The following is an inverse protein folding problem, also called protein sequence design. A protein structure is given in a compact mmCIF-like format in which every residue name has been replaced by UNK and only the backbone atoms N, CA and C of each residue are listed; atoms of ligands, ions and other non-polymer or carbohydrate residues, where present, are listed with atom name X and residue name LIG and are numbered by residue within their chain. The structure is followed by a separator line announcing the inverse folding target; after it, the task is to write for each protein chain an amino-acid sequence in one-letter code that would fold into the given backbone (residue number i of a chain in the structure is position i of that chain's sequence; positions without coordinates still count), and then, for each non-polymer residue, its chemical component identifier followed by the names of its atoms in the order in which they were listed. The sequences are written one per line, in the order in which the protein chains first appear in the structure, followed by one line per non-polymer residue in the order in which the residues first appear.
data_IF_092556480136
#
_entry.id   IF_092556480136
#
_cell.length_a   1.000
_cell.length_b   1.000
_cell.length_c   1.000
_cell.angle_alpha   90.00
_cell.angle_beta   90.00
_cell.angle_gamma   90.00
#
_symmetry.space_group_name_H-M   'P 1'
#
loop_
_entity.id
_entity.type
_entity.pdbx_description
1 polymer ?
#
# COMPACT_ATOMS: atom_id res chain seq x y z
N UNK A 1 20.85 -11.62 3.83
CA UNK A 1 19.41 -11.67 4.35
C UNK A 1 18.88 -10.58 5.14
N UNK A 2 19.26 -10.02 6.09
CA UNK A 2 18.51 -8.75 6.61
C UNK A 2 18.61 -7.67 5.85
N UNK A 3 19.19 -7.47 5.09
CA UNK A 3 19.18 -6.23 4.11
C UNK A 3 18.48 -6.16 2.98
N UNK A 4 18.09 -7.65 2.55
CA UNK A 4 16.65 -8.31 1.75
C UNK A 4 15.66 -7.95 2.30
N UNK A 5 15.23 -8.24 3.63
CA UNK A 5 13.74 -8.00 4.74
C UNK A 5 13.67 -6.53 4.70
N UNK A 6 14.95 -5.77 5.03
CA UNK A 6 14.88 -4.12 4.99
C UNK A 6 14.44 -3.66 3.87
N UNK A 7 14.96 -4.27 2.91
CA UNK A 7 14.23 -3.56 1.44
C UNK A 7 12.97 -3.91 0.96
N UNK A 8 12.52 -5.18 1.12
CA UNK A 8 11.38 -5.10 0.94
C UNK A 8 10.31 -4.66 1.49
N UNK A 9 10.82 -4.54 3.10
CA UNK A 9 9.52 -3.58 3.73
C UNK A 9 9.96 -2.11 3.56
N UNK A 10 10.93 -1.71 3.02
CA UNK A 10 10.57 -0.49 2.81
C UNK A 10 10.39 0.12 1.81
N UNK A 11 10.58 -0.66 0.57
CA UNK A 11 9.72 -0.65 -0.54
C UNK A 11 8.05 -0.76 -0.61
N UNK A 12 7.83 -1.48 0.43
CA UNK A 12 5.79 -1.84 0.42
C UNK A 12 5.80 -0.59 1.57
N UNK A 13 6.39 -0.32 2.35
CA UNK A 13 6.16 0.70 3.01
C UNK A 13 6.13 2.37 2.39
N UNK A 14 7.24 2.15 1.44
CA UNK A 14 6.69 3.44 0.55
C UNK A 14 5.66 3.57 -0.96
N UNK A 15 5.23 2.12 -1.10
CA UNK A 15 3.89 1.95 -2.00
C UNK A 15 2.97 2.03 -0.91
N UNK A 16 2.98 1.87 -0.24
CA UNK A 16 1.64 2.03 0.92
C UNK A 16 1.77 3.80 1.19
N UNK A 17 2.77 4.39 1.48
CA UNK A 17 2.84 5.71 1.54
C UNK A 17 2.61 6.73 0.38
N UNK A 18 2.52 6.52 -1.18
CA UNK A 18 1.45 6.73 -1.93
C UNK A 18 0.62 7.42 -1.88
N UNK A 19 -0.67 6.75 -1.51
CA UNK A 19 -2.16 7.13 -0.93
C UNK A 19 -1.67 8.47 0.02
N UNK A 20 -0.80 8.73 0.36
CA UNK A 20 -0.88 9.58 1.58
C UNK A 20 -0.71 10.73 0.92
N UNK A 21 -0.11 11.07 -0.04
CA UNK A 21 -0.15 12.50 -1.06
C UNK A 21 -1.23 12.96 -1.69
N UNK A 22 -2.46 11.70 -1.39
CA UNK A 22 -4.21 12.29 -1.80
C UNK A 22 -4.35 13.25 -0.60
N UNK A 23 -4.00 12.85 0.71
CA UNK A 23 -4.53 13.30 1.78
C UNK A 23 -4.14 15.12 2.00
N UNK A 24 -3.13 15.42 1.06
CA UNK A 24 -2.59 16.90 0.80
C UNK A 24 -3.54 17.77 -0.07
N UNK A 25 -4.10 17.31 -1.07
CA UNK A 25 -5.38 17.82 -1.63
C UNK A 25 -6.57 17.59 -2.80
N UNK A 26 -7.41 17.67 -2.29
CA UNK A 26 -8.56 17.12 -3.89
C UNK A 26 -8.27 17.53 -5.02
N UNK A 27 -7.36 18.41 -5.33
CA UNK A 27 -6.93 18.66 -7.15
C UNK A 27 -6.03 17.52 -7.21
N UNK A 28 -5.00 16.83 -6.28
CA UNK A 28 -4.32 15.64 -6.78
C UNK A 28 -5.05 14.25 -6.82
N UNK A 29 -6.28 14.33 -6.19
CA UNK A 29 -7.29 12.72 -6.20
C UNK A 29 -7.91 12.98 -7.82
N UNK A 30 -8.13 14.35 -8.07
CA UNK A 30 -9.27 14.28 -9.25
C UNK A 30 -7.98 14.12 -10.51
N UNK A 31 -6.50 14.69 -10.08
CA UNK A 31 -5.49 14.22 -11.37
C UNK A 31 -5.50 12.91 -10.89
N UNK A 32 -5.19 12.19 -9.91
CA UNK A 32 -4.98 10.93 -9.90
C UNK A 32 -5.79 9.75 -10.26
N UNK A 33 -7.17 10.40 -10.50
CA UNK A 33 -8.30 9.44 -10.37
C UNK A 33 -9.35 9.63 -11.72
N UNK A 34 -8.89 11.00 -12.02
CA UNK A 34 -9.53 11.24 -13.87
C UNK A 34 -11.25 11.91 -13.38
N UNK A 35 -11.71 11.62 -12.25
CA UNK A 35 -13.30 11.82 -12.57
C UNK A 35 -13.09 12.98 -11.41
N UNK A 36 -14.47 14.08 -11.56
CA UNK A 36 -14.43 15.32 -10.60
C UNK A 36 -15.28 14.56 -9.51
N UNK A 37 -14.56 14.99 -8.07
CA UNK A 37 -14.77 14.42 -6.90
C UNK A 37 -16.49 15.14 -6.74
N UNK A 38 -17.58 14.70 -7.45
CA UNK A 38 -18.57 15.33 -7.37
C UNK A 38 -19.28 15.18 -5.84
N UNK A 39 -18.93 16.43 -5.00
CA UNK A 39 -19.16 16.45 -3.78
C UNK A 39 -18.00 16.16 -2.59
N UNK A 40 -17.94 16.53 -1.37
CA UNK A 40 -17.50 16.43 -0.08
C UNK A 40 -17.07 15.47 0.13
N UNK A 41 -18.18 14.46 0.25
CA UNK A 41 -18.21 12.90 1.05
C UNK A 41 -17.45 12.14 0.52
N UNK A 42 -17.24 12.20 -1.09
CA UNK A 42 -16.32 11.59 -1.65
C UNK A 42 -15.06 11.73 -1.36
N UNK A 43 -15.03 12.87 -1.28
CA UNK A 43 -12.84 13.69 -0.79
C UNK A 43 -12.47 13.29 0.56
N UNK A 44 -13.51 13.04 1.65
CA UNK A 44 -13.46 12.72 2.46
C UNK A 44 -12.89 11.05 3.31
N UNK A 45 -14.06 10.43 1.94
CA UNK A 45 -13.58 8.77 2.33
C UNK A 45 -12.35 8.53 1.52
N UNK A 46 -12.08 9.35 0.16
CA UNK A 46 -9.91 8.63 -0.36
C UNK A 46 -9.72 9.19 1.25
N UNK A 47 -9.95 10.70 1.39
CA UNK A 47 -8.57 10.84 1.93
C UNK A 47 -8.72 9.92 3.51
N UNK A 48 -9.84 9.65 4.19
CA UNK A 48 -9.84 8.70 5.34
C UNK A 48 -8.68 7.26 4.75
N UNK A 49 -9.23 6.66 3.38
CA UNK A 49 -8.41 6.10 2.70
C UNK A 49 -6.78 5.80 2.65
N UNK A 50 -6.59 6.82 2.23
CA UNK A 50 -5.25 7.71 2.45
C UNK A 50 -4.27 7.59 3.71
N UNK A 51 -5.30 8.34 4.83
CA UNK A 51 -4.25 7.73 6.41
C UNK A 51 -4.77 6.30 6.36
N UNK A 52 -5.33 5.22 6.15
CA UNK A 52 -5.49 3.83 6.63
C UNK A 52 -3.96 3.20 5.71
N UNK A 53 -3.81 3.85 4.26
CA UNK A 53 -2.48 3.14 3.87
C UNK A 53 -1.93 4.10 4.42
N UNK A 54 -1.20 5.11 5.19
CA UNK A 54 -0.22 6.01 5.78
C UNK A 54 -0.14 5.39 7.06
N UNK A 55 -0.92 4.56 7.95
CA UNK A 55 -0.71 3.77 8.72
C UNK A 55 0.00 2.38 8.41
N UNK A 56 -0.97 1.46 7.32
CA UNK A 56 0.21 0.35 7.09
C UNK A 56 1.64 0.84 7.10
N UNK A 57 1.68 1.41 6.11
CA UNK A 57 3.42 1.82 5.38
C UNK A 57 4.21 2.38 6.65
N UNK A 58 3.53 3.48 7.39
CA UNK A 58 4.35 3.20 9.13
C UNK A 58 4.59 2.44 9.76
N UNK A 59 3.11 1.33 9.84
CA UNK A 59 3.60 0.24 10.01
C UNK A 59 5.15 -0.82 9.56
N UNK A 60 4.79 -0.75 7.99
CA UNK A 60 5.91 -1.46 7.27
C UNK A 60 7.12 -1.00 8.02
N UNK A 61 7.64 -0.28 7.61
CA UNK A 61 8.80 0.95 7.85
C UNK A 61 9.40 0.44 9.34
N UNK A 62 8.50 0.57 9.97
CA UNK A 62 8.86 0.19 11.79
C UNK A 62 9.14 -1.34 11.81
N UNK A 63 8.42 -2.01 11.07
CA UNK A 63 8.74 -3.63 10.97
C UNK A 63 10.25 -3.95 10.46
N UNK A 64 10.78 -2.76 9.21
CA UNK A 64 12.07 -3.04 8.49
C UNK A 64 13.17 -3.09 9.85
N UNK A 65 13.03 -1.93 10.90
CA UNK A 65 13.86 -2.24 11.92
C UNK A 65 13.26 -2.68 12.87
N UNK A 66 12.63 -3.10 13.66
CA UNK A 66 11.59 -4.23 14.68
C UNK A 66 11.53 -5.31 14.18
N UNK A 67 11.90 -6.08 14.34
CA UNK A 67 11.94 -7.61 14.05
C UNK A 67 11.32 -8.26 14.59
N UNK A 68 10.77 -7.87 15.46
CA UNK A 68 9.34 -8.24 16.39
C UNK A 68 7.85 -7.95 15.68
N UNK A 69 7.89 -6.54 15.11
CA UNK A 69 6.86 -6.42 14.03
C UNK A 69 6.47 -6.92 12.87
N UNK A 70 7.48 -7.73 12.33
CA UNK A 70 7.51 -8.39 11.09
C UNK A 70 6.42 -9.07 10.54
N UNK A 71 6.32 -10.04 11.03
CA UNK A 71 4.91 -11.00 10.98
C UNK A 71 3.95 -10.03 11.18
N UNK A 72 3.28 -9.13 11.97
CA UNK A 72 2.11 -8.39 11.93
C UNK A 72 2.42 -7.55 10.89
N UNK A 73 3.33 -6.58 10.20
CA UNK A 73 3.73 -6.04 9.28
C UNK A 73 3.14 -6.41 7.76
N UNK A 74 3.80 -7.69 8.00
CA UNK A 74 3.51 -8.29 6.83
C UNK A 74 2.28 -8.98 6.47
N UNK A 75 1.54 -9.61 7.25
CA UNK A 75 -0.38 -9.83 7.38
C UNK A 75 -0.91 -8.42 7.06
N UNK A 76 -0.63 -7.67 7.99
CA UNK A 76 -1.66 -6.20 7.45
C UNK A 76 -0.99 -5.76 6.12
N UNK A 77 0.03 -5.50 5.72
CA UNK A 77 0.46 -4.98 4.35
C UNK A 77 -0.03 -5.67 3.48
N UNK A 78 0.08 -7.56 3.28
CA UNK A 78 -0.75 -8.09 2.33
C UNK A 78 -1.88 -8.11 2.27
N UNK A 79 -2.93 -8.14 3.89
CA UNK A 79 -4.32 -8.20 3.86
C UNK A 79 -4.87 -6.33 2.85
N UNK A 80 -4.21 -5.35 2.80
CA UNK A 80 -4.25 -4.03 2.67
C UNK A 80 -4.52 -4.09 1.17
N UNK A 81 -2.97 -4.61 0.48
CA UNK A 81 -2.99 -4.68 -0.87
C UNK A 81 -3.65 -5.56 -1.66
N UNK A 82 -3.70 -7.13 -1.32
CA UNK A 82 -4.74 -7.83 -2.02
C UNK A 82 -6.22 -7.25 -1.78
N UNK A 83 -6.51 -7.07 -0.60
CA UNK A 83 -8.07 -6.58 -0.89
C UNK A 83 -8.11 -5.37 -1.73
N UNK A 84 -7.35 -4.63 -1.61
CA UNK A 84 -8.10 -3.61 -2.76
C UNK A 84 -7.38 -4.14 -4.45
N UNK A 85 -6.86 -5.00 -4.55
CA UNK A 85 -6.58 -5.58 -5.97
C UNK A 85 -7.96 -6.59 -6.36
N UNK A 86 -8.43 -7.35 -5.36
CA UNK A 86 -10.06 -7.59 -5.14
C UNK A 86 -10.84 -7.24 -5.43
N UNK A 87 -11.12 -5.88 -5.00
CA UNK A 87 -12.39 -4.78 -5.13
C UNK A 87 -11.77 -4.06 -6.28
N UNK A 88 -10.81 -4.27 -6.88
CA UNK A 88 -10.71 -3.66 -7.96
C UNK A 88 -11.16 -4.12 -9.77
N UNK A 89 -10.55 -5.41 -9.17
CA UNK A 89 -11.16 -6.55 -10.34
C UNK A 89 -12.72 -6.66 -10.11
N UNK A 90 -13.17 -6.83 -8.97
CA UNK A 90 -14.74 -6.80 -9.23
C UNK A 90 -15.75 -5.78 -9.69
N UNK A 91 -14.57 -4.64 -9.24
CA UNK A 91 -15.48 -3.20 -10.08
C UNK A 91 -15.46 -2.97 -11.31
N UNK A 92 -14.45 -3.78 -11.78
CA UNK A 92 -14.29 -3.58 -13.37
C UNK A 92 -14.33 -2.46 -14.78
N UNK A 93 -14.20 -1.11 -14.00
CA UNK A 93 -13.99 0.02 -14.52
C UNK A 93 -13.38 1.04 -13.69
N UNK A 94 -12.13 0.73 -14.56
CA UNK A 94 -11.06 1.11 -13.81
C UNK A 94 -10.40 2.21 -15.00
N UNK A 95 -10.16 3.63 -14.54
CA UNK A 95 -9.66 4.51 -15.34
C UNK A 95 -8.16 4.37 -15.22
N UNK A 96 -7.51 4.82 -16.37
CA UNK A 96 -5.78 4.38 -16.88
C UNK A 96 -4.91 4.97 -15.52
N UNK A 97 -5.07 5.40 -14.63
CA UNK A 97 -4.72 5.85 -13.41
C UNK A 97 -5.00 4.96 -12.36
N UNK A 98 -5.89 4.50 -12.22
CA UNK A 98 -6.04 3.60 -11.24
C UNK A 98 -5.36 2.09 -11.38
N UNK A 99 -5.13 1.80 -12.72
CA UNK A 99 -4.29 0.69 -13.48
C UNK A 99 -3.05 1.53 -12.89
N UNK A 100 -1.91 2.24 -13.12
CA UNK A 100 -1.27 2.35 -12.60
C UNK A 100 -0.73 2.03 -11.12
N UNK A 101 -1.79 2.58 -10.04
CA UNK A 101 -1.59 2.19 -8.55
C UNK A 101 -1.98 0.89 -8.51
N UNK A 102 -2.86 -0.43 -9.20
CA UNK A 102 -2.64 -1.47 -9.25
C UNK A 102 -1.16 -1.82 -9.12
N UNK A 103 -1.07 -1.94 -10.58
CA UNK A 103 0.45 -2.08 -11.02
C UNK A 103 1.45 -1.88 -9.98
N UNK A 104 1.59 -0.72 -9.29
CA UNK A 104 2.42 -0.50 -8.25
C UNK A 104 2.31 -1.49 -7.01
N UNK A 105 0.70 -1.91 -6.71
CA UNK A 105 0.70 -2.42 -5.39
C UNK A 105 1.29 -4.14 -5.83
N UNK A 106 0.76 -4.86 -7.24
CA UNK A 106 1.39 -6.11 -7.40
C UNK A 106 3.27 -6.04 -6.82
N UNK A 107 3.84 -4.94 -7.58
CA UNK A 107 5.46 -4.97 -7.25
C UNK A 107 5.68 -4.88 -5.61
N UNK A 108 5.06 -3.86 -5.36
CA UNK A 108 4.66 -3.79 -3.23
C UNK A 108 4.06 -5.70 -3.08
N UNK A 109 3.24 -6.40 -3.17
CA UNK A 109 2.68 -7.58 -3.12
C UNK A 109 4.28 -8.45 -3.10
N UNK A 110 4.68 -8.32 -4.62
CA UNK A 110 6.06 -9.37 -5.07
C UNK A 110 7.49 -9.03 -3.64
N UNK A 111 7.38 -7.71 -3.42
CA UNK A 111 8.42 -7.08 -2.72
C UNK A 111 8.24 -7.91 -1.16
N UNK A 112 7.09 -7.69 -0.98
CA UNK A 112 6.25 -7.91 0.59
C UNK A 112 6.90 -9.60 0.85
N UNK A 113 6.24 -10.25 -0.26
CA UNK A 113 6.28 -11.49 -0.09
C UNK A 113 7.97 -12.35 -0.41
N UNK A 114 8.71 -12.02 -1.07
CA UNK A 114 10.17 -11.98 -1.10
C UNK A 114 10.95 -11.94 0.43
N UNK A 115 10.22 -11.04 1.08
CA UNK A 115 10.27 -10.08 2.36
C UNK A 115 10.45 -11.30 3.35
N UNK A 116 9.23 -11.57 3.45
CA UNK A 116 8.34 -12.69 4.29
C UNK A 116 8.98 -14.04 3.94
N UNK A 117 9.52 -14.67 2.84
CA UNK A 117 10.46 -15.55 2.83
C UNK A 117 11.69 -15.77 3.59
N UNK A 118 12.24 -14.51 2.99
CA UNK A 118 13.42 -14.06 3.76
C UNK A 118 13.14 -14.34 5.29
N UNK A 119 12.70 -13.17 6.13
CA UNK A 119 12.28 -13.76 7.52
C UNK A 119 12.15 -15.43 7.88
N UNK A 120 10.95 -16.09 7.37
CA UNK A 120 10.95 -17.76 7.51
C UNK A 120 12.48 -18.01 7.45
N UNK A 121 13.36 -17.66 6.04
CA UNK A 121 14.45 -18.75 5.89
C UNK A 121 15.38 -18.31 7.51
N UNK A 122 15.43 -16.90 7.84
CA UNK A 122 16.84 -16.79 9.11
C UNK A 122 16.17 -17.21 10.38
N UNK A 123 14.48 -17.60 10.44
CA UNK A 123 14.14 -18.06 11.85
C UNK A 123 14.60 -19.30 11.85
N UNK A 124 14.94 -20.33 10.50
CA UNK A 124 14.98 -21.39 10.45
C UNK A 124 16.41 -21.54 10.82
#
# INVERSE_FOLDING_TARGET
MQILIICGFLVAAIINLLPVIGVVGAPQLERMYGVALEGPDLAVLMRHRAILFGIVGALLATAAFVPSFRWAAFFAGMLSMVSFLVFQALEGQTNAELGRVALVDYIGIAALAVAGVAVWMQSD
#
